data_IF_210212002241
#
_entry.id   IF_210212002241
#
_cell.length_a   1.000
_cell.length_b   1.000
_cell.length_c   1.000
_cell.angle_alpha   90.00
_cell.angle_beta   90.00
_cell.angle_gamma   90.00
#
_symmetry.space_group_name_H-M   'P 1'
#
loop_
_entity.id
_entity.type
_entity.pdbx_description
1 polymer ?
#
# COMPACT_ATOMS: atom_id res chain seq x y z
N UNK A 1 -1.93 -6.32 11.78
CA UNK A 1 -2.61 -6.61 10.85
C UNK A 1 -3.31 -5.10 9.70
N UNK A 2 -4.11 -4.10 10.79
CA UNK A 2 -4.86 -3.21 10.05
C UNK A 2 -3.89 -2.35 9.37
N UNK A 3 -3.10 -1.53 10.48
CA UNK A 3 -1.65 -1.16 10.55
C UNK A 3 -0.82 -1.03 8.95
N UNK A 4 -0.87 -2.32 8.72
CA UNK A 4 0.08 -3.16 7.48
C UNK A 4 -0.81 -2.57 6.40
N UNK A 5 -1.72 -2.90 5.96
CA UNK A 5 -2.71 -2.22 5.32
C UNK A 5 -2.60 -1.19 5.13
N UNK A 6 -2.57 -0.22 6.21
CA UNK A 6 -2.78 1.22 6.19
C UNK A 6 -1.19 1.84 5.42
N UNK A 7 -0.36 1.11 5.88
CA UNK A 7 0.98 1.79 5.71
C UNK A 7 1.13 2.23 4.11
N UNK A 8 1.10 0.25 3.59
CA UNK A 8 1.12 0.13 2.04
C UNK A 8 0.36 0.77 1.27
N UNK A 9 -1.14 1.32 2.33
CA UNK A 9 -1.89 1.91 0.56
C UNK A 9 -1.86 3.21 0.81
N UNK A 10 -0.86 3.88 2.02
CA UNK A 10 -0.43 5.14 2.30
C UNK A 10 0.58 5.45 1.60
N UNK A 11 1.81 4.60 1.55
CA UNK A 11 2.66 4.67 0.56
C UNK A 11 2.71 4.65 -0.40
N UNK A 12 1.84 3.82 -1.59
CA UNK A 12 1.95 4.02 -2.57
C UNK A 12 1.04 4.83 -3.01
N UNK A 13 0.35 5.16 -2.33
CA UNK A 13 -0.28 6.60 -2.88
C UNK A 13 0.27 7.56 -2.46
N UNK A 14 1.23 7.79 -1.49
CA UNK A 14 2.17 9.02 -1.49
C UNK A 14 3.39 8.77 -3.00
N UNK A 15 3.73 7.55 -3.15
CA UNK A 15 4.58 7.56 -4.73
C UNK A 15 4.00 8.21 -5.39
N UNK A 16 2.61 8.07 -5.62
CA UNK A 16 1.72 8.51 -7.11
C UNK A 16 2.09 10.52 -6.41
N UNK A 17 1.61 10.62 -5.83
CA UNK A 17 1.55 11.88 -5.25
C UNK A 17 2.85 13.01 -4.97
N UNK A 18 3.59 12.21 -5.10
CA UNK A 18 5.24 12.95 -4.85
C UNK A 18 5.80 13.08 -6.13
N UNK A 19 5.37 11.52 -7.01
CA UNK A 19 5.57 11.91 -8.85
C UNK A 19 5.18 13.13 -9.05
N UNK A 20 3.84 13.10 -8.47
CA UNK A 20 2.84 14.35 -10.00
C UNK A 20 3.30 15.34 -9.44
N UNK A 21 3.85 15.69 -8.04
CA UNK A 21 4.36 16.45 -7.73
C UNK A 21 5.79 17.11 -8.35
N UNK A 22 6.09 16.33 -9.16
CA UNK A 22 7.50 16.34 -9.57
C UNK A 22 8.79 16.22 -9.25
N UNK A 23 8.57 15.60 -7.32
CA UNK A 23 9.56 15.82 -6.93
C UNK A 23 10.38 13.99 -7.10
N UNK A 24 11.38 13.89 -7.28
CA UNK A 24 12.03 12.25 -7.33
C UNK A 24 11.42 11.07 -6.38
N UNK A 25 10.91 9.98 -6.87
CA UNK A 25 10.22 9.08 -6.08
C UNK A 25 11.43 7.95 -5.44
N UNK A 26 11.90 7.79 -4.51
CA UNK A 26 12.68 6.39 -3.83
C UNK A 26 11.75 5.47 -3.20
N UNK A 27 11.42 3.96 -4.01
CA UNK A 27 10.27 2.84 -3.70
C UNK A 27 12.02 1.83 -2.92
N UNK A 28 11.33 1.33 -1.49
CA UNK A 28 9.81 2.01 -1.56
C UNK A 28 9.95 2.99 -0.35
N UNK A 29 11.04 3.49 -0.05
CA UNK A 29 11.42 4.65 0.64
C UNK A 29 13.03 5.27 0.48
N UNK A 30 12.90 6.12 0.87
CA UNK A 30 14.57 6.42 0.71
C UNK A 30 15.40 5.57 2.26
N UNK A 31 15.02 5.65 3.01
CA UNK A 31 15.19 5.10 4.50
C UNK A 31 15.53 3.40 4.44
N UNK A 32 14.50 2.82 3.47
CA UNK A 32 14.49 1.57 3.59
C UNK A 32 14.34 0.69 2.12
N UNK A 33 15.34 0.01 1.76
CA UNK A 33 15.43 -0.99 0.68
C UNK A 33 14.45 -2.27 0.24
N UNK A 34 14.17 -2.31 -0.52
CA UNK A 34 13.03 -3.84 -0.81
C UNK A 34 13.37 -5.18 0.10
N UNK A 35 14.96 -5.06 0.36
CA UNK A 35 15.02 -6.06 1.23
C UNK A 35 15.37 -5.80 2.21
N UNK A 36 14.64 -4.81 2.94
CA UNK A 36 14.33 -4.21 4.27
C UNK A 36 13.30 -4.06 5.04
N UNK A 37 12.27 -4.92 4.12
CA UNK A 37 10.55 -4.45 4.51
C UNK A 37 10.36 -4.75 5.91
N UNK A 38 11.07 -5.91 6.65
CA UNK A 38 11.08 -5.88 7.99
C UNK A 38 10.98 -4.82 8.77
N UNK A 39 11.86 -3.85 9.18
CA UNK A 39 11.95 -2.65 9.67
C UNK A 39 10.94 -1.70 9.10
N UNK A 40 10.70 -1.66 7.58
CA UNK A 40 9.34 -0.81 7.11
C UNK A 40 8.38 -1.31 7.94
N UNK A 41 7.95 -2.36 8.02
CA UNK A 41 6.81 -3.25 8.39
C UNK A 41 7.07 -2.28 10.36
N UNK A 42 7.69 -1.86 11.20
CA UNK A 42 8.15 -1.86 12.17
C UNK A 42 7.52 -0.66 12.16
N UNK A 43 7.99 0.01 11.17
CA UNK A 43 7.50 1.88 10.97
C UNK A 43 5.72 1.66 10.98
N UNK A 44 5.07 1.02 10.29
CA UNK A 44 3.69 1.24 10.39
C UNK A 44 3.86 0.86 11.34
N UNK A 45 3.77 -0.81 12.18
CA UNK A 45 2.87 -0.90 12.99
C UNK A 45 2.98 0.55 14.07
N UNK A 46 4.27 0.73 14.43
CA UNK A 46 5.06 2.45 15.27
C UNK A 46 3.83 3.53 14.92
N UNK A 47 3.97 3.74 13.62
CA UNK A 47 2.89 4.79 12.97
C UNK A 47 1.47 4.44 13.42
N UNK A 48 1.05 3.66 13.84
CA UNK A 48 -0.73 3.13 13.89
C UNK A 48 -0.89 2.36 15.18
N UNK A 49 0.49 2.75 16.40
CA UNK A 49 0.28 1.72 17.40
C UNK A 49 -0.78 2.59 18.91
N UNK A 50 -0.96 4.08 18.55
CA UNK A 50 -1.44 4.67 19.49
C UNK A 50 -2.92 4.70 19.36
N UNK A 51 -3.95 3.82 18.28
CA UNK A 51 -5.08 4.00 17.55
C UNK A 51 -5.60 2.67 18.37
N UNK A 52 -6.76 3.18 18.06
CA UNK A 52 -7.55 1.76 18.82
C UNK A 52 -8.10 1.05 17.80
N UNK A 53 -8.89 -0.46 17.70
CA UNK A 53 -9.03 -0.91 16.83
C UNK A 53 -10.22 -0.66 16.10
N UNK A 54 -11.10 0.42 16.39
CA UNK A 54 -12.21 0.99 16.31
C UNK A 54 -11.49 1.82 15.30
N UNK A 55 -10.58 3.11 15.36
CA UNK A 55 -10.14 4.08 15.04
C UNK A 55 -9.50 3.41 12.93
N UNK A 56 -8.27 2.38 13.52
CA UNK A 56 -7.91 1.58 12.81
C UNK A 56 -9.04 0.82 11.46
N UNK A 57 -9.86 0.45 12.04
CA UNK A 57 -11.00 0.39 10.95
C UNK A 57 -11.36 1.39 9.74
N UNK A 58 -12.37 2.59 10.87
CA UNK A 58 -12.31 3.50 10.22
C UNK A 58 -11.56 4.11 9.22
N UNK A 59 -10.02 4.27 9.41
CA UNK A 59 -9.03 4.73 8.87
C UNK A 59 -8.88 3.82 7.61
N UNK A 60 -9.03 2.46 8.12
CA UNK A 60 -8.60 1.46 6.74
C UNK A 60 -9.80 1.50 5.60
N UNK A 61 -11.13 1.61 6.50
CA UNK A 61 -12.44 2.14 5.17
C UNK A 61 -11.99 3.22 4.30
N UNK A 62 -11.68 4.64 5.44
CA UNK A 62 -11.30 5.92 4.24
C UNK A 62 -10.15 5.82 3.51
N UNK A 63 -8.89 5.03 3.50
CA UNK A 63 -8.11 4.63 2.54
C UNK A 63 -8.42 4.23 1.73
N UNK A 64 -9.23 2.79 2.04
CA UNK A 64 -9.26 2.09 0.38
C UNK A 64 -10.98 3.00 -0.42
N UNK A 65 -11.32 3.87 0.40
CA UNK A 65 -12.22 4.51 -0.45
C UNK A 65 -11.80 5.52 -1.54
N UNK A 66 -10.44 6.31 -0.56
CA UNK A 66 -9.09 7.45 -1.21
C UNK A 66 -8.57 6.33 -2.58
N UNK A 67 -8.55 5.21 -2.02
CA UNK A 67 -7.63 4.42 -3.14
C UNK A 67 -8.88 3.95 -4.31
N UNK A 68 -9.59 3.71 -4.28
CA UNK A 68 -10.81 3.38 -4.90
C UNK A 68 -10.77 4.52 -6.50
N UNK A 69 -11.12 5.54 -5.68
CA UNK A 69 -11.54 7.02 -6.07
C UNK A 69 -9.94 7.37 -6.89
N UNK A 70 -9.08 7.55 -6.45
CA UNK A 70 -7.69 7.21 -6.78
C UNK A 70 -7.68 6.40 -8.28
N UNK A 71 -7.94 5.00 -8.42
CA UNK A 71 -7.75 4.17 -9.35
C UNK A 71 -8.94 4.65 -10.53
N UNK A 72 -9.87 5.44 -9.99
CA UNK A 72 -11.00 5.50 -11.23
C UNK A 72 -10.73 6.79 -11.79
N UNK A 73 -10.12 7.66 -11.06
CA UNK A 73 -9.08 8.72 -12.46
C UNK A 73 -7.78 8.34 -13.00
N UNK A 74 -7.44 7.23 -12.87
CA UNK A 74 -6.52 6.54 -13.75
C UNK A 74 -6.74 6.36 -15.27
N UNK A 75 -6.16 6.91 -16.21
CA UNK A 75 -6.28 6.00 -17.82
C UNK A 75 -5.93 4.75 -17.96
N UNK A 76 -6.56 4.10 -18.82
CA UNK A 76 -5.99 2.77 -19.36
C UNK A 76 -4.52 2.38 -19.66
N UNK A 77 -4.13 3.69 -20.35
CA UNK A 77 -2.58 4.25 -20.58
C UNK A 77 -1.50 3.97 -18.95
N UNK A 78 -2.14 4.40 -18.17
CA UNK A 78 -1.13 4.71 -16.82
C UNK A 78 -1.47 3.22 -16.01
N UNK A 79 -2.44 2.45 -16.15
CA UNK A 79 -2.77 1.34 -15.25
C UNK A 79 -2.11 0.33 -16.18
N UNK A 80 -2.11 0.49 -17.37
CA UNK A 80 -1.99 -1.11 -18.14
C UNK A 80 -0.58 -1.10 -18.97
N UNK A 81 0.39 0.17 -19.17
CA UNK A 81 1.55 0.20 -20.10
C UNK A 81 2.45 0.64 -19.02
N UNK A 82 3.01 -0.08 -19.03
CA UNK A 82 4.53 -0.14 -18.55
C UNK A 82 5.37 1.51 -19.08
N UNK A 83 6.03 2.03 -17.75
CA UNK A 83 7.09 3.18 -18.05
C UNK A 83 6.57 4.52 -18.15
N UNK A 84 4.85 4.39 -18.13
CA UNK A 84 4.07 5.75 -17.70
C UNK A 84 4.32 6.93 -16.40
N UNK A 85 4.26 5.73 -15.82
CA UNK A 85 4.77 6.89 -13.99
C UNK A 85 6.34 5.84 -13.68
N UNK A 86 7.53 7.24 -13.47
CA UNK A 86 9.01 6.69 -12.94
C UNK A 86 8.30 5.93 -11.43
N UNK A 87 7.95 5.53 -10.81
CA UNK A 87 8.03 5.17 -9.61
C UNK A 87 7.55 3.79 -10.20
N UNK A 88 7.22 3.02 -10.94
CA UNK A 88 6.32 1.86 -11.44
C UNK A 88 7.86 1.14 -11.98
N UNK A 89 8.45 2.12 -12.37
CA UNK A 89 9.94 1.72 -13.82
C UNK A 89 10.98 1.22 -12.55
N UNK A 90 10.38 -0.08 -11.80
CA UNK A 90 11.67 -1.16 -11.33
C UNK A 90 12.41 -1.96 -12.28
N UNK A 91 13.25 -2.80 -11.99
CA UNK A 91 14.27 -3.70 -12.73
C UNK A 91 13.09 -4.87 -13.80
N UNK A 92 11.86 -5.09 -12.97
CA UNK A 92 10.83 -5.60 -13.57
C UNK A 92 9.89 -5.06 -14.21
N UNK A 93 9.51 -3.71 -14.35
CA UNK A 93 9.01 -2.91 -15.23
C UNK A 93 7.39 -3.10 -15.47
N UNK A 94 6.79 -3.09 -13.91
CA UNK A 94 5.51 -3.80 -13.95
C UNK A 94 4.73 -2.32 -14.60
N UNK A 95 3.34 -2.49 -15.01
CA UNK A 95 2.48 -2.19 -15.43
C UNK A 95 1.90 -1.34 -13.96
N UNK A 96 1.03 -0.15 -13.47
CA UNK A 96 0.80 0.16 -12.31
C UNK A 96 -0.34 -0.98 -11.56
N UNK A 97 -1.08 -1.04 -12.76
CA UNK A 97 -2.31 -2.53 -12.00
C UNK A 97 -1.51 -3.45 -11.25
N UNK A 98 -0.10 -3.80 -11.93
CA UNK A 98 0.27 -5.20 -10.60
C UNK A 98 0.80 -4.34 -9.22
N UNK A 99 1.30 -3.13 -9.35
CA UNK A 99 1.21 -2.35 -8.26
C UNK A 99 0.14 -2.48 -7.09
N UNK A 100 -0.81 -1.75 -7.51
CA UNK A 100 -2.11 -1.71 -7.18
C UNK A 100 -2.58 -3.11 -6.49
N UNK A 101 -2.25 -3.96 -7.28
CA UNK A 101 -2.84 -5.16 -7.20
C UNK A 101 -1.77 -6.05 -5.65
N UNK A 102 -1.01 -5.92 -5.48
CA UNK A 102 0.11 -6.72 -4.74
C UNK A 102 0.36 -5.93 -3.48
N UNK A 103 -0.58 -4.57 -3.38
CA UNK A 103 -0.70 -3.77 -2.22
C UNK A 103 -2.41 -3.81 -1.90
N UNK A 104 -3.31 -3.88 -2.07
CA UNK A 104 -4.37 -3.95 -1.86
C UNK A 104 -5.18 -5.30 -2.00
N UNK A 105 -5.07 -6.26 -3.08
CA UNK A 105 -6.32 -7.02 -3.39
C UNK A 105 -5.75 -8.40 -2.89
N UNK A 106 -4.27 -8.61 -3.38
CA UNK A 106 -3.69 -9.88 -2.66
C UNK A 106 -3.67 -9.32 -1.83
N UNK A 107 -3.27 -9.10 -0.73
CA UNK A 107 -3.16 -9.12 0.90
C UNK A 107 -4.57 -8.49 1.81
N UNK A 108 -5.05 -8.10 0.96
CA UNK A 108 -6.73 -8.53 1.48
C UNK A 108 -7.10 -9.73 1.47
N UNK A 109 -6.74 -10.57 0.37
CA UNK A 109 -7.50 -12.11 0.93
C UNK A 109 -6.53 -13.04 1.85
N UNK A 110 -4.82 -12.80 2.00
CA UNK A 110 -4.25 -13.71 3.05
C UNK A 110 -5.01 -12.91 4.16
N UNK A 111 -4.87 -11.55 4.48
CA UNK A 111 -5.37 -11.23 6.06
C UNK A 111 -6.25 -11.59 6.53
N UNK A 112 -7.58 -11.45 5.38
CA UNK A 112 -8.61 -12.34 5.95
C UNK A 112 -8.76 -13.49 6.57
N UNK A 113 -8.03 -14.36 5.77
CA UNK A 113 -7.62 -15.99 5.86
C UNK A 113 -6.59 -15.46 7.76
N UNK A 114 -5.96 -14.86 7.85
CA UNK A 114 -5.38 -14.69 9.42
C UNK A 114 -5.65 -14.62 10.14
N UNK A 115 -6.48 -13.29 9.93
CA UNK A 115 -7.83 -12.66 11.43
C UNK A 115 -8.68 -14.14 11.65
N UNK A 116 -9.37 -14.71 10.38
CA UNK A 116 -10.30 -15.75 11.12
C UNK A 116 -9.60 -16.83 11.34
N UNK A 117 -8.03 -17.33 11.14
CA UNK A 117 -7.34 -18.00 12.18
C UNK A 117 -7.37 -17.87 13.87
N UNK A 118 -6.72 -16.54 13.48
CA UNK A 118 -6.51 -15.80 14.83
C UNK A 118 -7.54 -15.51 15.85
N UNK A 119 -8.70 -15.85 15.09
CA UNK A 119 -10.08 -15.59 15.95
C UNK A 119 -10.42 -16.83 16.70
N UNK A 120 -9.79 -17.95 15.61
CA UNK A 120 -10.35 -19.09 16.34
C UNK A 120 -9.36 -19.92 17.89
N UNK A 121 -8.56 -19.55 17.10
CA UNK A 121 -7.32 -19.81 18.48
C UNK A 121 -6.94 -19.12 19.60
N UNK A 122 -6.95 -18.23 19.39
CA UNK A 122 -6.36 -16.70 20.26
C UNK A 122 -7.48 -15.72 20.67
N UNK A 123 -8.69 -16.00 20.00
CA UNK A 123 -9.48 -14.69 20.30
C UNK A 123 -10.29 -15.20 20.93
#
# INVERSE_FOLDING_TARGET
>A
MIAYQLGWLTLVMSWEKDELAGKEVTTPTPDYKWNQLGALYQQFYLAYDAYSLEELRFMLKQRTDEWCEWINRLTEEELYRPGVRKWTATSANWPMWKWLHINSVAPFKSFRTQIRKWKKYDG
#
